data_IF_181398054107
#
_entry.id   IF_181398054107
#
_cell.length_a   1.000
_cell.length_b   1.000
_cell.length_c   1.000
_cell.angle_alpha   90.00
_cell.angle_beta   90.00
_cell.angle_gamma   90.00
#
_symmetry.space_group_name_H-M   'P 1'
#
loop_
_entity.id
_entity.type
_entity.pdbx_description
1 polymer ?
#
# COMPACT_ATOMS: atom_id res chain seq x y z
N UNK A 1 3.52 -4.48 -7.74
CA UNK A 1 3.28 -5.02 -9.09
C UNK A 1 4.51 -5.25 -9.38
N UNK A 2 5.42 -3.85 -9.70
CA UNK A 2 6.84 -3.93 -10.62
C UNK A 2 7.79 -4.90 -9.61
N UNK A 3 7.78 -5.13 -8.57
CA UNK A 3 8.76 -5.71 -8.16
C UNK A 3 8.97 -6.99 -8.43
N UNK A 4 7.75 -7.59 -8.13
CA UNK A 4 7.30 -9.52 -8.48
C UNK A 4 6.26 -9.47 -9.87
N UNK A 5 6.56 -8.46 -10.72
CA UNK A 5 5.76 -8.61 -12.24
C UNK A 5 7.54 -9.39 -12.69
N UNK A 6 7.72 -10.35 -13.13
CA UNK A 6 9.02 -11.10 -13.75
C UNK A 6 8.56 -12.09 -14.33
N UNK A 7 8.92 -12.73 -15.24
CA UNK A 7 9.00 -13.97 -15.79
C UNK A 7 9.48 -15.15 -15.14
N UNK A 8 8.82 -16.56 -14.41
CA UNK A 8 8.87 -17.63 -13.68
C UNK A 8 8.60 -16.71 -12.51
N UNK A 9 7.93 -15.60 -12.22
CA UNK A 9 7.31 -15.48 -10.42
C UNK A 9 5.89 -16.23 -10.90
N UNK A 10 5.31 -16.64 -10.02
CA UNK A 10 4.04 -17.50 -9.76
C UNK A 10 3.45 -16.36 -8.71
N UNK A 11 1.71 -15.56 -8.45
CA UNK A 11 1.51 -15.39 -7.78
C UNK A 11 0.31 -16.05 -6.99
N UNK A 12 0.35 -16.02 -6.18
CA UNK A 12 -1.54 -16.03 -5.65
C UNK A 12 -1.84 -14.32 -4.48
N UNK A 13 -3.29 -14.36 -4.30
CA UNK A 13 -3.11 -13.02 -3.36
C UNK A 13 -4.03 -13.86 -2.25
N UNK A 14 -3.98 -13.04 -1.21
CA UNK A 14 -5.13 -12.80 -0.01
C UNK A 14 -5.60 -11.89 0.44
N UNK A 15 -6.63 -11.34 0.19
CA UNK A 15 -7.38 -10.01 0.33
C UNK A 15 -8.34 -10.50 1.16
N UNK A 16 -8.72 -9.27 1.20
CA UNK A 16 -10.13 -8.70 2.18
C UNK A 16 -11.12 -9.31 1.90
N UNK A 17 -12.68 -9.83 1.80
CA UNK A 17 -13.72 -10.24 1.03
C UNK A 17 -14.83 -8.81 1.00
N UNK A 18 -14.49 -7.52 0.30
CA UNK A 18 -14.75 -6.69 0.56
C UNK A 18 -14.77 -5.62 -0.67
N UNK A 19 -15.20 -3.92 -1.11
CA UNK A 19 -15.01 -3.30 -2.23
C UNK A 19 -13.28 -3.07 -2.36
N UNK A 20 -12.33 -2.70 -0.88
CA UNK A 20 -10.97 -2.52 -0.85
C UNK A 20 -9.93 -4.26 -1.46
N UNK A 21 -10.26 -4.87 -1.21
CA UNK A 21 -9.60 -5.80 -1.19
C UNK A 21 -10.04 -6.68 -2.80
N UNK A 22 -11.22 -6.69 -2.90
CA UNK A 22 -12.10 -6.74 -4.49
C UNK A 22 -11.16 -6.02 -5.65
N UNK A 23 -11.05 -4.63 -5.38
CA UNK A 23 -10.27 -3.88 -6.15
C UNK A 23 -8.97 -3.62 -6.17
N UNK A 24 -8.86 -4.10 -5.09
CA UNK A 24 -7.01 -4.14 -5.15
C UNK A 24 -6.45 -5.50 -5.73
N UNK A 25 -7.55 -6.23 -5.46
CA UNK A 25 -6.58 -7.64 -6.42
C UNK A 25 -7.01 -7.43 -7.71
N UNK A 26 -7.85 -6.73 -8.22
CA UNK A 26 -8.23 -6.67 -9.24
C UNK A 26 -7.58 -5.89 -9.98
N UNK A 27 -6.94 -4.52 -9.51
CA UNK A 27 -5.80 -3.65 -9.87
C UNK A 27 -4.44 -4.17 -10.20
N UNK A 28 -4.27 -5.31 -9.09
CA UNK A 28 -2.70 -5.91 -8.78
C UNK A 28 -2.71 -6.43 -10.22
N UNK A 29 -4.00 -7.45 -10.24
CA UNK A 29 -4.24 -8.24 -11.35
C UNK A 29 -3.73 -7.79 -12.87
N UNK A 30 -4.48 -6.63 -13.23
CA UNK A 30 -4.63 -5.36 -14.26
C UNK A 30 -3.04 -5.43 -14.35
N UNK A 31 -2.62 -5.18 -13.88
CA UNK A 31 -1.05 -4.58 -13.67
C UNK A 31 -0.23 -5.64 -13.89
N UNK A 32 -0.15 -6.42 -13.83
CA UNK A 32 0.89 -8.17 -13.80
C UNK A 32 0.69 -8.24 -15.53
N UNK A 33 2.30 -8.41 -16.17
CA UNK A 33 2.34 -8.24 -17.38
C UNK A 33 3.14 -10.16 -17.90
N UNK A 34 3.84 -10.45 -17.14
CA UNK A 34 4.89 -11.55 -16.60
C UNK A 34 4.67 -11.93 -15.88
N UNK A 35 4.26 -11.81 -14.50
CA UNK A 35 4.29 -12.88 -13.78
C UNK A 35 2.77 -13.31 -13.51
N UNK A 36 2.67 -14.79 -13.15
CA UNK A 36 1.53 -15.03 -13.34
C UNK A 36 0.67 -15.60 -12.22
N UNK A 37 -0.42 -14.86 -12.17
CA UNK A 37 -1.73 -15.05 -10.71
C UNK A 37 -2.34 -15.93 -11.03
N UNK A 38 -2.17 -17.43 -9.85
CA UNK A 38 -2.39 -18.57 -10.10
C UNK A 38 -4.12 -19.04 -9.39
N UNK A 39 -3.96 -17.75 -8.23
CA UNK A 39 -5.07 -18.26 -7.21
C UNK A 39 -5.56 -16.51 -6.23
N UNK A 40 -6.92 -16.51 -6.37
CA UNK A 40 -7.65 -15.42 -5.68
C UNK A 40 -8.32 -15.96 -4.34
N UNK A 41 -7.46 -15.96 -3.13
CA UNK A 41 -8.42 -15.98 -1.90
C UNK A 41 -8.55 -14.70 -1.04
N UNK A 42 -9.95 -14.71 -0.97
CA UNK A 42 -10.81 -13.88 -0.18
C UNK A 42 -11.43 -14.32 1.01
N UNK A 43 -10.80 -13.64 2.40
CA UNK A 43 -11.48 -13.77 3.66
C UNK A 43 -12.51 -13.33 3.99
N UNK A 44 -13.37 -12.97 4.94
CA UNK A 44 -14.44 -11.86 5.50
C UNK A 44 -13.35 -10.84 5.82
N UNK A 45 -13.48 -9.74 6.41
CA UNK A 45 -13.30 -9.01 6.92
C UNK A 45 -12.76 -8.97 8.68
N UNK A 46 -13.59 -10.09 9.11
CA UNK A 46 -14.02 -10.83 10.64
C UNK A 46 -12.75 -11.37 10.61
N UNK A 47 -12.40 -12.34 9.83
CA UNK A 47 -11.39 -13.17 10.29
C UNK A 47 -10.27 -12.95 11.30
N UNK A 48 -9.95 -13.87 12.43
CA UNK A 48 -8.71 -13.77 13.11
C UNK A 48 -8.36 -15.08 12.91
N UNK A 49 -8.57 -16.11 12.14
CA UNK A 49 -7.63 -17.19 11.92
C UNK A 49 -7.37 -17.72 10.28
N UNK A 50 -6.18 -17.28 10.09
CA UNK A 50 -6.16 -17.69 8.67
C UNK A 50 -5.46 -18.83 8.08
N UNK A 51 -5.78 -19.98 9.25
CA UNK A 51 -4.90 -21.36 8.81
C UNK A 51 -5.34 -21.97 7.81
N UNK A 52 -6.97 -22.42 7.41
CA UNK A 52 -6.97 -22.45 6.19
C UNK A 52 -7.23 -22.22 5.01
N UNK A 53 -7.60 -20.61 4.82
CA UNK A 53 -6.78 -19.33 3.79
C UNK A 53 -5.44 -19.68 3.23
N UNK A 54 -4.52 -19.98 4.19
CA UNK A 54 -2.93 -20.09 3.89
C UNK A 54 -2.81 -21.80 3.40
N UNK A 55 -3.48 -22.55 3.91
CA UNK A 55 -3.55 -23.72 3.40
C UNK A 55 -4.37 -23.81 2.28
N UNK A 56 -4.42 -23.41 1.40
CA UNK A 56 -5.43 -23.30 0.23
C UNK A 56 -4.36 -22.74 -0.59
N UNK A 57 -3.75 -21.48 -0.05
CA UNK A 57 -2.75 -20.60 -1.22
C UNK A 57 -1.53 -21.56 -0.86
N UNK A 58 -1.08 -21.79 -0.03
CA UNK A 58 0.16 -23.30 0.06
C UNK A 58 -0.12 -24.69 -1.21
N UNK A 59 -1.20 -24.91 -0.77
CA UNK A 59 -1.76 -25.82 -1.91
C UNK A 59 -1.58 -25.66 -3.82
N UNK A 60 -1.40 -24.41 -3.57
CA UNK A 60 -1.97 -23.89 -4.99
C UNK A 60 -0.56 -23.69 -5.62
N UNK A 61 0.71 -23.46 -4.55
CA UNK A 61 1.90 -22.55 -4.71
C UNK A 61 2.79 -23.54 -4.78
N UNK A 62 2.87 -24.77 -3.52
CA UNK A 62 3.73 -25.81 -3.29
C UNK A 62 4.30 -26.28 -4.32
N UNK A 63 4.06 -26.84 -5.12
CA UNK A 63 4.19 -27.56 -6.10
C UNK A 63 5.02 -26.75 -7.40
N UNK A 64 4.94 -25.82 -7.48
CA UNK A 64 5.27 -24.48 -9.14
C UNK A 64 6.30 -24.66 -8.54
N UNK A 65 7.36 -24.13 -9.86
CA UNK A 65 8.37 -24.09 -10.36
C UNK A 65 9.07 -22.25 -10.31
N UNK A 66 10.18 -22.24 -9.92
CA UNK A 66 9.94 -20.52 -9.69
C UNK A 66 9.43 -20.17 -8.93
N UNK A 67 9.95 -18.98 -8.41
CA UNK A 67 9.50 -17.72 -7.45
C UNK A 67 8.15 -17.97 -7.46
N UNK A 68 7.80 -17.98 -6.21
CA UNK A 68 6.50 -17.84 -5.58
C UNK A 68 6.13 -16.90 -4.32
N UNK A 69 5.27 -16.31 -4.60
CA UNK A 69 4.34 -15.07 -3.68
C UNK A 69 3.27 -14.85 -3.60
N UNK A 70 3.18 -14.94 -2.16
CA UNK A 70 1.39 -14.25 -1.18
C UNK A 70 1.30 -13.08 -1.58
N UNK A 71 0.80 -12.81 -2.27
CA UNK A 71 0.57 -10.87 -2.38
C UNK A 71 -0.71 -10.86 -1.27
N UNK A 72 -0.50 -9.88 -0.04
CA UNK A 72 -1.41 -9.46 0.96
C UNK A 72 -1.78 -8.37 0.83
N UNK A 73 -3.40 -8.54 0.54
CA UNK A 73 -4.00 -6.88 0.44
C UNK A 73 -5.04 -6.99 1.51
N UNK A 74 -4.77 -5.97 2.52
CA UNK A 74 -5.41 -6.13 3.62
C UNK A 74 -5.31 -4.81 4.43
N UNK A 75 -6.77 -4.52 5.35
CA UNK A 75 -6.45 -3.43 5.36
C UNK A 75 -7.39 -3.10 7.01
N UNK A 76 -6.63 -2.41 8.25
CA UNK A 76 -7.14 -2.45 9.45
C UNK A 76 -6.49 -3.43 10.27
N UNK A 77 -7.11 -3.60 11.40
CA UNK A 77 -6.12 -4.66 11.98
C UNK A 77 -7.09 -6.04 11.90
N UNK A 78 -6.24 -7.09 12.48
CA UNK A 78 -6.35 -8.69 12.23
C UNK A 78 -5.21 -9.52 10.93
N UNK A 79 -4.44 -8.18 10.51
CA UNK A 79 -3.82 -8.58 9.34
C UNK A 79 -2.73 -10.00 9.37
N UNK A 80 -3.42 -10.56 8.29
CA UNK A 80 -2.64 -11.96 7.91
C UNK A 80 -1.16 -12.87 7.84
N UNK A 81 -0.31 -11.83 8.73
CA UNK A 81 1.24 -12.05 8.62
C UNK A 81 1.29 -13.30 9.35
N UNK A 82 0.82 -13.77 9.85
CA UNK A 82 0.86 -14.71 10.96
C UNK A 82 0.89 -15.93 10.35
N UNK A 83 0.73 -15.84 8.58
CA UNK A 83 0.05 -17.08 7.51
C UNK A 83 2.18 -17.16 7.76
N UNK A 84 2.60 -16.38 7.51
CA UNK A 84 4.41 -16.78 8.09
C UNK A 84 5.05 -17.82 8.80
N UNK A 85 3.86 -17.84 10.07
CA UNK A 85 4.39 -18.78 11.06
C UNK A 85 4.27 -20.64 10.51
N UNK A 86 3.70 -20.46 9.03
CA UNK A 86 3.17 -21.81 8.78
C UNK A 86 4.25 -22.23 7.89
N UNK A 87 5.69 -21.79 7.99
CA UNK A 87 6.84 -22.53 7.63
C UNK A 87 7.05 -22.23 5.86
N UNK A 88 6.53 -21.19 5.20
CA UNK A 88 6.20 -21.00 3.81
C UNK A 88 7.36 -21.35 3.41
N UNK A 89 8.59 -20.86 4.20
CA UNK A 89 10.13 -20.82 3.74
C UNK A 89 10.52 -22.25 2.90
N UNK A 90 9.71 -22.93 3.37
CA UNK A 90 9.89 -24.67 3.40
C UNK A 90 9.41 -25.11 1.71
N UNK A 91 8.79 -24.51 1.53
CA UNK A 91 7.89 -24.53 0.02
C UNK A 91 8.43 -23.43 -1.00
N UNK A 92 8.85 -22.23 -0.89
CA UNK A 92 10.24 -21.36 -1.27
C UNK A 92 9.05 -20.54 -1.32
N UNK A 93 7.63 -20.58 -0.48
CA UNK A 93 7.04 -19.10 -0.95
C UNK A 93 7.47 -17.95 -0.21
N UNK A 94 7.35 -16.72 -0.76
CA UNK A 94 8.09 -15.50 0.07
C UNK A 94 6.35 -14.62 0.32
N UNK A 95 6.39 -13.69 1.10
CA UNK A 95 5.36 -12.68 1.12
C UNK A 95 5.68 -11.42 0.59
N UNK A 96 4.38 -10.74 0.44
CA UNK A 96 4.87 -9.53 -0.11
C UNK A 96 3.04 -7.93 0.45
N UNK A 97 3.73 -7.04 0.20
CA UNK A 97 2.33 -6.72 0.62
C UNK A 97 2.68 -4.84 -0.04
N UNK A 98 1.69 -4.38 0.19
CA UNK A 98 1.70 -2.92 -0.52
C UNK A 98 0.80 -1.79 -0.04
N UNK A 99 1.35 -1.02 0.17
CA UNK A 99 0.56 0.07 0.73
C UNK A 99 0.79 0.51 2.09
N UNK A 100 2.14 0.28 2.72
CA UNK A 100 2.21 -0.01 4.00
C UNK A 100 2.42 1.43 5.17
N UNK A 101 2.08 1.55 5.97
CA UNK A 101 2.53 2.75 6.50
C UNK A 101 3.52 2.53 7.70
N UNK A 102 4.13 3.30 8.27
CA UNK A 102 5.32 3.35 9.41
C UNK A 102 4.71 2.06 10.40
N UNK A 103 3.93 2.05 10.92
CA UNK A 103 3.47 0.76 12.28
C UNK A 103 3.66 -0.40 11.45
N UNK A 104 2.84 -0.98 10.15
CA UNK A 104 3.15 -1.83 9.78
C UNK A 104 4.30 -2.54 9.39
N UNK A 105 5.70 -1.86 8.54
CA UNK A 105 6.60 -1.88 8.43
C UNK A 105 7.71 -1.62 9.86
N UNK A 106 7.18 -1.48 10.97
CA UNK A 106 7.98 -1.68 11.91
C UNK A 106 7.90 -3.28 12.42
N UNK A 107 6.49 -4.13 11.95
CA UNK A 107 5.69 -4.94 12.52
C UNK A 107 6.84 -6.35 11.09
N UNK A 108 7.32 -5.81 10.61
CA UNK A 108 8.35 -6.14 9.40
C UNK A 108 9.47 -6.74 10.06
N UNK A 109 10.34 -6.29 10.56
CA UNK A 109 11.24 -6.88 11.90
C UNK A 109 11.27 -8.28 11.51
N UNK A 110 9.57 -8.73 12.10
CA UNK A 110 9.06 -9.80 12.65
C UNK A 110 9.38 -11.39 11.87
N UNK A 111 9.29 -10.71 10.73
CA UNK A 111 9.25 -11.26 9.45
C UNK A 111 10.25 -11.37 8.29
N UNK A 112 11.10 -12.06 8.39
CA UNK A 112 12.60 -11.60 7.54
C UNK A 112 12.07 -12.60 6.47
N UNK A 113 12.68 -11.61 5.21
CA UNK A 113 12.11 -11.91 3.81
C UNK A 113 10.81 -11.24 3.83
N UNK A 114 10.38 -10.75 3.88
CA UNK A 114 8.90 -10.10 2.96
C UNK A 114 9.35 -8.80 2.22
N UNK A 115 8.57 -8.81 1.67
CA UNK A 115 9.08 -7.51 0.56
C UNK A 115 7.44 -6.85 1.01
N UNK A 116 7.66 -5.28 1.19
CA UNK A 116 6.88 -4.24 1.34
C UNK A 116 7.20 -3.20 0.40
N UNK A 117 6.26 -2.37 -0.31
CA UNK A 117 5.68 -1.16 -0.37
C UNK A 117 5.21 0.10 0.35
N UNK A 118 5.84 0.97 0.56
CA UNK A 118 4.81 2.70 1.10
C UNK A 118 4.75 3.63 0.19
N UNK A 119 4.14 4.29 0.41
CA UNK A 119 3.49 5.16 -0.51
C UNK A 119 4.25 6.54 0.05
N UNK A 120 4.58 6.49 1.31
CA UNK A 120 5.48 7.57 1.74
C UNK A 120 6.00 7.42 2.82
N UNK A 121 8.21 7.56 2.60
CA UNK A 121 8.46 7.90 3.86
C UNK A 121 9.47 9.10 3.91
N UNK A 122 8.86 9.35 5.00
CA UNK A 122 9.49 10.82 5.44
C UNK A 122 10.80 11.19 5.17
N UNK A 123 11.91 10.00 5.31
CA UNK A 123 13.41 10.31 4.93
C UNK A 123 13.70 10.39 3.70
N UNK A 124 12.67 10.17 1.99
CA UNK A 124 13.10 9.91 0.78
C UNK A 124 12.88 11.05 -0.07
N UNK A 125 11.73 12.30 0.00
CA UNK A 125 11.47 13.25 -0.39
C UNK A 125 12.11 13.94 0.06
N UNK A 126 13.08 14.96 -0.79
CA UNK A 126 14.30 16.28 -0.18
C UNK A 126 13.42 17.35 -1.34
N UNK A 127 12.62 17.64 -0.32
CA UNK A 127 12.09 19.33 -1.07
C UNK A 127 11.18 19.87 0.33
N UNK A 128 11.90 21.41 0.20
CA UNK A 128 10.65 22.33 1.63
C UNK A 128 9.57 22.16 1.94
N UNK A 129 8.59 21.52 1.31
CA UNK A 129 7.61 21.17 1.78
C UNK A 129 7.54 19.78 2.83
N UNK A 130 7.98 18.69 2.14
CA UNK A 130 8.09 17.66 3.18
C UNK A 130 9.18 18.15 4.47
N UNK A 131 9.88 18.30 4.03
CA UNK A 131 10.99 18.98 4.99
C UNK A 131 10.42 20.17 6.40
N UNK A 132 9.19 20.91 6.12
CA UNK A 132 8.57 21.88 7.02
C UNK A 132 7.26 21.03 7.65
N UNK A 133 6.34 20.08 6.91
CA UNK A 133 5.71 18.80 7.39
C UNK A 133 6.63 18.59 8.60
N UNK A 134 7.51 17.60 8.38
CA UNK A 134 8.22 16.56 9.04
C UNK A 134 8.38 17.43 10.33
N UNK A 135 9.13 19.00 9.75
CA UNK A 135 9.48 19.43 11.31
C UNK A 135 8.12 19.61 12.47
N UNK A 136 7.29 20.06 11.48
CA UNK A 136 5.76 20.45 12.45
C UNK A 136 5.13 18.94 12.64
N UNK A 137 5.55 18.13 12.03
CA UNK A 137 4.95 16.91 13.07
C UNK A 137 5.35 16.05 14.04
N UNK A 138 6.83 16.54 14.11
CA UNK A 138 7.63 16.10 14.70
C UNK A 138 7.39 16.69 15.88
N UNK A 139 7.10 17.77 15.81
CA UNK A 139 6.63 19.18 17.39
C UNK A 139 5.90 18.84 17.78
N UNK A 140 4.28 18.42 17.01
CA UNK A 140 3.68 17.59 17.73
C UNK A 140 3.16 16.75 17.97
N UNK A 141 3.71 15.61 17.49
CA UNK A 141 3.58 14.70 17.79
C UNK A 141 4.66 13.25 18.16
N UNK A 142 5.80 14.01 18.14
CA UNK A 142 7.20 13.29 18.66
C UNK A 142 7.74 12.09 18.08
N UNK A 143 6.80 11.77 17.17
CA UNK A 143 7.14 10.90 16.14
C UNK A 143 7.11 11.15 14.47
N UNK A 144 7.99 10.57 13.42
CA UNK A 144 7.52 10.50 12.43
C UNK A 144 6.53 10.77 11.73
N UNK A 145 6.29 11.28 10.56
CA UNK A 145 4.93 11.78 9.79
C UNK A 145 4.86 10.04 8.74
N UNK A 146 3.88 9.72 8.01
CA UNK A 146 3.91 8.61 7.18
C UNK A 146 2.67 9.06 6.36
N UNK A 147 2.40 8.19 5.58
CA UNK A 147 1.71 8.53 4.35
C UNK A 147 0.05 9.01 5.05
N UNK A 148 -0.59 8.70 5.72
CA UNK A 148 -1.78 9.23 5.79
C UNK A 148 -1.38 10.99 6.53
N UNK A 149 -0.61 10.91 7.35
CA UNK A 149 -0.13 13.19 6.91
C UNK A 149 -0.07 13.07 6.12
N UNK A 150 0.75 12.81 4.92
CA UNK A 150 1.37 13.11 3.98
C UNK A 150 0.73 12.99 2.88
N UNK A 151 -0.59 12.68 2.96
CA UNK A 151 -2.26 12.34 2.07
C UNK A 151 -2.66 13.87 2.76
N UNK A 152 -3.14 14.13 3.50
CA UNK A 152 -3.97 14.74 4.55
C UNK A 152 -3.55 16.50 4.51
N UNK A 153 -2.15 16.27 4.28
CA UNK A 153 -1.19 17.15 3.99
C UNK A 153 -1.20 17.97 2.79
N UNK A 154 -0.94 16.89 1.61
CA UNK A 154 -1.27 17.04 0.38
C UNK A 154 -2.41 17.52 -0.39
N UNK A 155 -3.47 17.18 0.72
CA UNK A 155 -5.36 17.47 0.29
C UNK A 155 -5.31 19.10 0.93
N UNK A 156 -4.87 19.38 2.14
CA UNK A 156 -4.93 20.84 2.34
C UNK A 156 -4.13 21.75 1.22
N UNK A 157 -3.01 21.24 0.84
CA UNK A 157 -2.08 21.99 0.25
C UNK A 157 -2.73 22.19 -1.14
N UNK A 158 -3.54 21.16 -1.71
CA UNK A 158 -4.59 21.38 -2.98
C UNK A 158 -5.30 22.29 -2.84
N UNK A 159 -6.23 22.44 -1.88
CA UNK A 159 -7.36 23.13 -1.49
C UNK A 159 -7.11 24.44 -1.50
N UNK A 160 -5.93 24.84 -0.32
CA UNK A 160 -5.12 26.07 -0.05
C UNK A 160 -4.72 26.84 -1.98
N UNK A 161 -4.09 26.36 -2.42
CA UNK A 161 -3.57 26.48 -3.73
C UNK A 161 -5.06 26.69 -4.52
N UNK A 162 -5.64 26.11 -5.27
CA UNK A 162 -7.29 26.19 -5.71
C UNK A 162 -8.30 27.86 -4.65
N UNK A 163 -8.24 27.90 -3.53
CA UNK A 163 -8.32 29.00 -3.03
C UNK A 163 -7.60 30.31 -3.01
N UNK A 164 -6.35 30.20 -3.41
CA UNK A 164 -5.34 31.27 -3.77
C UNK A 164 -5.96 31.26 -5.13
N UNK A 165 -5.90 30.89 -6.16
CA UNK A 165 -6.40 31.01 -7.18
C UNK A 165 -7.54 31.71 -7.75
N UNK A 166 -8.60 31.78 -7.05
CA UNK A 166 -10.10 32.08 -6.82
C UNK A 166 -10.23 33.17 -6.39
N UNK A 167 -9.13 33.87 -5.37
CA UNK A 167 -9.20 35.06 -4.58
C UNK A 167 -9.81 34.76 -3.46
N UNK A 168 -10.08 33.67 -2.69
CA UNK A 168 -10.95 33.60 -1.62
C UNK A 168 -11.89 32.70 -1.87
N UNK A 169 -12.16 32.51 -3.38
CA UNK A 169 -13.96 32.43 -3.58
C UNK A 169 -14.43 30.83 -3.56
N UNK A 170 -15.13 30.90 -2.76
CA UNK A 170 -15.59 29.35 -1.94
C UNK A 170 -16.25 28.47 -2.92
N UNK A 171 -17.26 29.05 -3.90
CA UNK A 171 -18.04 28.19 -4.65
C UNK A 171 -17.24 26.86 -5.40
N UNK A 172 -18.23 26.03 -4.82
CA UNK A 172 -17.63 24.58 -5.05
C UNK A 172 -17.34 24.26 -6.52
N UNK A 173 -18.01 24.52 -7.31
CA UNK A 173 -18.06 24.65 -8.44
C UNK A 173 -16.72 25.26 -9.79
N UNK A 174 -16.68 26.41 -8.67
CA UNK A 174 -15.15 26.87 -9.17
C UNK A 174 -14.13 26.14 -8.77
N UNK A 175 -13.90 25.72 -7.60
CA UNK A 175 -12.94 25.57 -6.66
C UNK A 175 -12.78 24.08 -7.48
N UNK A 176 -13.90 23.01 -8.00
CA UNK A 176 -13.55 21.74 -8.70
C UNK A 176 -12.95 22.30 -9.96
N UNK A 177 -13.39 22.83 -11.09
CA UNK A 177 -12.78 23.47 -11.97
C UNK A 177 -11.55 24.74 -11.88
N UNK A 178 -10.85 24.79 -10.77
CA UNK A 178 -9.73 25.42 -10.53
C UNK A 178 -8.93 24.16 -10.77
N UNK A 179 -9.39 23.01 -9.82
CA UNK A 179 -8.85 22.11 -9.12
C UNK A 179 -8.35 20.71 -10.23
N UNK A 180 -9.16 21.09 -11.26
CA UNK A 180 -8.89 20.10 -12.81
C UNK A 180 -7.56 20.02 -13.25
N UNK A 181 -6.66 19.28 -13.78
CA UNK A 181 -5.01 19.98 -14.10
C UNK A 181 -4.58 21.04 -13.47
N UNK A 182 -4.76 21.33 -12.03
CA UNK A 182 -4.04 22.03 -11.17
C UNK A 182 -2.42 21.04 -10.79
N UNK A 183 -1.26 22.40 -11.27
CA UNK A 183 -0.58 21.73 -10.53
C UNK A 183 -0.16 22.24 -9.45
N UNK A 184 0.36 21.60 -7.71
CA UNK A 184 0.79 22.09 -6.80
C UNK A 184 2.18 21.17 -6.37
N UNK A 185 2.84 22.46 -5.48
CA UNK A 185 4.03 21.17 -4.61
C UNK A 185 3.27 20.63 -3.35
N UNK A 186 3.70 19.54 -2.97
CA UNK A 186 3.29 18.75 -1.86
C UNK A 186 4.79 17.75 -1.35
N UNK A 187 4.66 17.16 -0.07
CA UNK A 187 5.64 16.92 0.83
C UNK A 187 6.21 15.69 -0.54
N UNK A 188 5.43 15.01 -1.44
CA UNK A 188 6.30 14.09 -2.27
C UNK A 188 6.56 14.81 -3.59
N UNK A 189 6.46 15.88 -3.87
CA UNK A 189 7.10 16.92 -4.89
C UNK A 189 5.85 17.26 -5.84
N UNK A 190 5.96 17.63 -7.08
CA UNK A 190 4.92 18.56 -7.46
C UNK A 190 3.79 17.29 -8.25
N UNK A 191 2.89 17.19 -8.01
CA UNK A 191 1.11 16.94 -8.45
C UNK A 191 0.65 17.65 -9.05
N UNK A 192 0.21 16.63 -9.88
CA UNK A 192 -0.63 17.28 -10.96
C UNK A 192 -2.48 16.63 -11.04
#
# INVERSE_FOLDING_TARGET
>A
AVAIDKAGVTVATLAQDYAFGRDGVKAFKDALKNAKLVHEEYLPTTTTDFTAGAQRLIDKLKDVPGRKVIFIIWAGAGNPFKIADMDLKRYGIEIATGGNILPAMAAYRNFPGMEGATYYYFGIPKNPVNEAMVAAHYKEFKTPPDFFTAGGFSAAMALVTALKATNGDTNTNKLIKTMEGMSFETPKGKMT
#
